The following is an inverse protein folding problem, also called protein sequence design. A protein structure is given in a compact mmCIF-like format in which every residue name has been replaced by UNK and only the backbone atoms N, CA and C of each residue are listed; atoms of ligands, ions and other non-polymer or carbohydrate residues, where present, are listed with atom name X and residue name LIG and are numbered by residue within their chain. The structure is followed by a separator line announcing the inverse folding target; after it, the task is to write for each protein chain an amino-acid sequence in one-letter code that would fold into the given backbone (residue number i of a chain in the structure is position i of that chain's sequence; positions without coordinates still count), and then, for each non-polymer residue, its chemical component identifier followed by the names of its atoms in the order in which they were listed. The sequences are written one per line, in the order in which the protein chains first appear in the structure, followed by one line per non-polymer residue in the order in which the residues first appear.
data_IF_714116467094
#
_entry.id   IF_714116467094
#
_cell.length_a   1.000
_cell.length_b   1.000
_cell.length_c   1.000
_cell.angle_alpha   90.00
_cell.angle_beta   90.00
_cell.angle_gamma   90.00
#
_symmetry.space_group_name_H-M   'P 1'
#
loop_
_entity.id
_entity.type
_entity.pdbx_description
1 polymer ?
#
# COMPACT_ATOMS: atom_id res chain seq x y z
N UNK A 1 1.08 22.15 -10.42
CA UNK A 1 1.65 22.21 -10.25
C UNK A 1 1.99 21.74 -10.92
N UNK A 2 2.40 21.85 -10.06
CA UNK A 2 2.77 20.95 -10.21
C UNK A 2 3.32 20.09 -10.51
N UNK A 3 3.72 20.23 -10.52
CA UNK A 3 4.26 19.83 -10.84
C UNK A 3 4.99 18.73 -10.70
N UNK A 4 4.53 18.42 -10.46
CA UNK A 4 5.14 17.85 -9.74
C UNK A 4 6.10 17.01 -9.99
N UNK A 5 6.62 16.78 -9.98
CA UNK A 5 7.68 16.81 -10.48
C UNK A 5 8.11 15.42 -10.19
N UNK A 6 8.87 15.04 -11.22
CA UNK A 6 9.34 13.84 -11.22
C UNK A 6 10.36 13.47 -9.81
N UNK A 7 10.76 14.27 -9.39
CA UNK A 7 11.95 14.15 -8.32
C UNK A 7 10.93 14.36 -7.10
N UNK A 8 9.30 14.45 -6.88
CA UNK A 8 8.52 13.98 -5.80
C UNK A 8 9.10 12.77 -5.13
N UNK A 9 9.67 12.84 -4.11
CA UNK A 9 9.88 11.26 -3.27
C UNK A 9 8.24 10.49 -3.00
N UNK A 10 7.07 11.17 -2.80
CA UNK A 10 6.20 10.14 -2.84
C UNK A 10 5.41 9.70 -4.23
N UNK A 11 6.44 9.52 -5.41
CA UNK A 11 6.55 9.18 -6.73
C UNK A 11 7.61 7.93 -6.42
N UNK A 12 8.34 7.78 -5.39
CA UNK A 12 9.23 7.04 -5.05
C UNK A 12 8.50 5.43 -4.88
N UNK A 13 8.58 4.08 -5.68
CA UNK A 13 8.89 2.72 -5.67
C UNK A 13 8.52 2.72 -3.97
N UNK A 14 9.59 2.75 -3.50
CA UNK A 14 9.68 2.76 -1.96
C UNK A 14 9.06 3.27 -1.06
N UNK A 15 8.44 4.31 -1.66
CA UNK A 15 7.77 5.24 -0.96
C UNK A 15 6.49 4.57 -0.94
N UNK A 16 5.85 4.50 -2.29
CA UNK A 16 4.76 4.27 -2.51
C UNK A 16 4.54 3.09 -1.70
N UNK A 17 5.98 1.92 -1.52
CA UNK A 17 5.28 0.73 -0.79
C UNK A 17 5.14 0.78 0.43
N UNK A 18 5.99 1.96 1.40
CA UNK A 18 6.03 1.97 2.19
C UNK A 18 4.60 2.87 2.99
N UNK A 19 3.73 3.95 1.59
CA UNK A 19 2.25 4.17 1.91
C UNK A 19 1.35 2.74 2.05
N UNK A 20 1.52 2.11 1.30
CA UNK A 20 0.51 1.05 0.82
C UNK A 20 0.79 -0.03 2.21
N UNK A 21 2.28 -0.30 2.61
CA UNK A 21 2.32 -1.30 4.15
C UNK A 21 1.69 -0.41 4.59
N UNK A 22 1.91 0.67 5.46
CA UNK A 22 1.10 1.28 5.99
C UNK A 22 -0.57 1.21 6.17
N UNK A 23 -1.61 1.53 4.75
CA UNK A 23 -2.64 1.29 4.81
C UNK A 23 -3.39 0.11 5.27
N UNK A 24 -1.77 -1.18 4.29
CA UNK A 24 -2.75 -2.37 4.63
C UNK A 24 -2.55 -3.04 6.16
N UNK A 25 -1.69 -2.18 7.24
CA UNK A 25 -1.77 -2.85 8.58
C UNK A 25 -2.86 -2.03 9.08
N UNK A 26 -3.00 -0.70 9.04
CA UNK A 26 -4.52 0.04 9.50
C UNK A 26 -5.76 -0.53 9.07
N UNK A 27 -6.07 -0.92 7.84
CA UNK A 27 -7.48 -1.95 7.30
C UNK A 27 -7.12 -3.56 8.31
N UNK A 28 -6.18 -4.10 8.35
CA UNK A 28 -6.01 -5.43 8.94
C UNK A 28 -7.01 -4.85 10.48
N UNK A 29 -5.78 -3.59 11.04
CA UNK A 29 -6.48 -3.38 12.28
C UNK A 29 -7.90 -3.29 12.16
N UNK A 30 -8.23 -2.40 11.65
CA UNK A 30 -9.67 -1.79 11.09
C UNK A 30 -10.74 -3.73 11.30
N UNK A 31 -10.39 -4.85 10.08
CA UNK A 31 -11.25 -5.76 10.10
C UNK A 31 -11.29 -6.10 11.64
N UNK A 32 -9.86 -6.32 12.18
CA UNK A 32 -10.57 -7.00 13.51
C UNK A 32 -11.37 -6.37 14.65
N UNK A 33 -11.52 -4.67 14.17
CA UNK A 33 -12.20 -4.55 15.17
C UNK A 33 -13.87 -4.22 14.59
N UNK A 34 -13.72 -4.49 13.44
CA UNK A 34 -15.27 -4.60 13.04
C UNK A 34 -15.75 -5.63 12.55
N UNK A 35 -14.94 -6.82 12.54
CA UNK A 35 -15.52 -7.81 12.15
C UNK A 35 -15.45 -8.53 10.54
N UNK A 36 -15.91 -9.60 10.00
CA UNK A 36 -15.58 -9.67 8.80
C UNK A 36 -16.54 -8.95 7.63
N UNK A 37 -16.07 -8.02 6.67
CA UNK A 37 -16.16 -7.08 5.74
C UNK A 37 -16.05 -7.65 4.57
N UNK A 38 -16.59 -8.09 3.46
CA UNK A 38 -16.58 -8.63 2.06
C UNK A 38 -15.39 -7.63 1.55
N UNK A 39 -15.95 -6.32 1.33
CA UNK A 39 -15.38 -4.79 0.67
C UNK A 39 -13.89 -5.06 1.30
N UNK A 40 -14.00 -4.58 2.41
CA UNK A 40 -12.57 -4.62 3.24
C UNK A 40 -11.58 -5.49 3.17
N UNK A 41 -12.28 -7.13 2.91
CA UNK A 41 -11.05 -8.09 2.88
C UNK A 41 -10.80 -7.98 1.24
N UNK A 42 -11.67 -7.29 0.09
CA UNK A 42 -11.32 -7.28 -0.76
C UNK A 42 -10.20 -6.03 -1.12
N UNK A 43 -10.45 -5.26 -0.52
CA UNK A 43 -8.97 -4.05 -0.06
C UNK A 43 -7.82 -4.64 0.40
N UNK A 44 -8.02 -5.11 1.22
CA UNK A 44 -6.85 -6.07 1.73
C UNK A 44 -5.99 -6.55 1.08
N UNK A 45 -6.90 -7.53 -0.06
CA UNK A 45 -6.32 -8.54 -0.67
C UNK A 45 -5.85 -7.71 -1.82
N UNK A 46 -6.21 -6.33 -2.33
CA UNK A 46 -5.20 -5.65 -3.56
C UNK A 46 -4.16 -4.80 -2.82
N UNK A 47 -4.57 -4.38 -1.78
CA UNK A 47 -3.14 -4.18 -1.30
C UNK A 47 -1.83 -5.18 -1.15
N UNK A 48 -2.50 -6.39 -0.80
CA UNK A 48 -1.11 -7.51 -0.90
C UNK A 48 -0.65 -7.44 -2.20
N UNK A 49 -1.70 -7.34 -3.08
CA UNK A 49 -1.22 -7.68 -4.20
C UNK A 49 -0.56 -6.73 -4.55
N UNK A 50 -1.03 -5.20 -4.59
CA UNK A 50 0.24 -4.30 -5.02
C UNK A 50 1.30 -4.09 -3.56
N UNK A 51 1.71 -4.71 -2.88
CA UNK A 51 2.83 -4.71 -2.04
C UNK A 51 3.26 -5.91 -2.59
N UNK A 52 3.19 -6.59 -3.34
CA UNK A 52 4.14 -7.48 -3.78
C UNK A 52 4.87 -7.13 -5.27
N UNK A 53 3.88 -6.17 -6.17
CA UNK A 53 4.76 -6.00 -7.03
C UNK A 53 5.81 -4.98 -6.82
N UNK A 54 5.00 -4.03 -5.92
CA UNK A 54 6.30 -2.74 -5.19
C UNK A 54 7.69 -3.55 -4.97
N UNK A 55 7.51 -4.49 -4.03
CA UNK A 55 8.34 -5.52 -3.79
C UNK A 55 9.31 -5.78 -4.62
N UNK A 56 8.80 -6.40 -5.55
CA UNK A 56 9.68 -7.04 -7.01
C UNK A 56 9.90 -5.39 -7.61
N UNK A 57 9.62 -4.15 -7.92
CA UNK A 57 10.14 -3.33 -7.99
C UNK A 57 11.31 -2.84 -7.50
N UNK A 58 11.26 -2.74 -5.61
CA UNK A 58 12.34 -2.42 -4.84
C UNK A 58 13.10 -3.27 -4.47
N UNK A 59 13.39 -4.21 -5.21
CA UNK A 59 14.12 -5.62 -5.03
C UNK A 59 13.63 -5.77 -3.70
N UNK A 60 12.69 -5.97 -3.45
CA UNK A 60 12.14 -6.55 -1.85
C UNK A 60 12.04 -5.74 -0.83
N UNK A 61 13.22 -4.72 -0.84
CA UNK A 61 13.25 -3.15 0.32
C UNK A 61 11.74 -2.48 0.39
N UNK A 62 10.90 -2.82 1.74
CA UNK A 62 9.87 -2.22 1.77
C UNK A 62 9.92 -1.64 3.50
#
# INVERSE_FOLDING_TARGET
MEKQSETNPEQDPAQAAGHVASAHKTLKALQEKIGTHPELGAAITKLEMALNILAVKTGGVL
#
